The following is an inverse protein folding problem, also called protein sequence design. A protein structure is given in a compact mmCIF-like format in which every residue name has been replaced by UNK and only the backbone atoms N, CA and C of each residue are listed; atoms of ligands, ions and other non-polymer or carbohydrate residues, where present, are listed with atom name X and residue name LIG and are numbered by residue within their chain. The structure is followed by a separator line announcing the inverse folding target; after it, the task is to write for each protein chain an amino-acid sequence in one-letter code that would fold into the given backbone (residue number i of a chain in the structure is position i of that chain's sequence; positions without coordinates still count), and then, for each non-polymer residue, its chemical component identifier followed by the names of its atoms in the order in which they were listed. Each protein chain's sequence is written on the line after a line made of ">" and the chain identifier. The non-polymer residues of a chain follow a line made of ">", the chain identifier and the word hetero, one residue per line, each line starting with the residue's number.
data_IF_856192899148
#
_entry.id   IF_856192899148
#
_cell.length_a   1.000
_cell.length_b   1.000
_cell.length_c   1.000
_cell.angle_alpha   90.00
_cell.angle_beta   90.00
_cell.angle_gamma   90.00
#
_symmetry.space_group_name_H-M   'P 1'
#
loop_
_entity.id
_entity.type
_entity.pdbx_description
1 polymer ?
#
# COMPACT_ATOMS: atom_id res chain seq x y z
N UNK A 1 26.97 3.09 -24.25
CA UNK A 1 25.44 2.75 -24.03
C UNK A 1 24.93 2.17 -23.47
N UNK A 2 25.65 0.73 -23.23
CA UNK A 2 25.31 -0.47 -22.67
C UNK A 2 25.28 -0.41 -20.65
N UNK A 3 26.57 0.65 -20.76
CA UNK A 3 26.13 0.75 -19.46
C UNK A 3 24.91 1.43 -18.59
N UNK A 4 24.59 2.45 -19.30
CA UNK A 4 23.31 3.13 -18.59
C UNK A 4 21.96 2.27 -18.68
N UNK A 5 22.20 1.35 -19.78
CA UNK A 5 20.88 0.62 -19.76
C UNK A 5 20.51 -0.27 -18.53
N UNK A 6 21.79 -0.51 -17.87
CA UNK A 6 22.08 -1.71 -16.58
C UNK A 6 21.55 -0.60 -15.46
N UNK A 7 21.64 0.40 -15.29
CA UNK A 7 21.94 1.43 -14.46
C UNK A 7 20.45 1.72 -14.19
N UNK A 8 19.42 2.02 -15.48
CA UNK A 8 18.04 2.05 -16.13
C UNK A 8 17.34 0.79 -15.37
N UNK A 9 17.81 -0.38 -15.34
CA UNK A 9 17.20 -1.93 -15.19
C UNK A 9 16.64 -1.42 -13.90
N UNK A 10 18.52 -1.35 -13.08
CA UNK A 10 18.61 -1.41 -11.16
C UNK A 10 17.54 -0.49 -10.72
N UNK A 11 17.68 0.70 -11.47
CA UNK A 11 16.54 1.74 -10.95
C UNK A 11 15.28 1.47 -10.55
N UNK A 12 14.69 0.74 -12.23
CA UNK A 12 13.46 -0.09 -12.15
C UNK A 12 13.02 -0.85 -11.13
N UNK A 13 14.14 -1.86 -10.71
CA UNK A 13 13.62 -2.33 -10.09
C UNK A 13 13.63 -2.33 -8.27
N UNK A 14 14.36 -0.93 -8.24
CA UNK A 14 14.44 -0.84 -6.85
C UNK A 14 13.15 0.37 -6.83
N UNK A 15 12.54 1.24 -7.48
CA UNK A 15 11.54 2.08 -7.96
C UNK A 15 10.10 1.06 -7.36
N UNK A 16 10.36 -0.03 -8.14
CA UNK A 16 8.66 -1.19 -7.99
C UNK A 16 9.17 -2.10 -6.39
N UNK A 17 10.16 -2.11 -5.90
CA UNK A 17 10.36 -3.00 -4.23
C UNK A 17 10.04 -1.42 -3.45
N UNK A 18 10.43 -0.17 -3.61
CA UNK A 18 9.88 1.06 -2.99
C UNK A 18 8.17 1.42 -3.59
N UNK A 19 7.46 0.73 -4.55
CA UNK A 19 6.13 0.74 -4.84
C UNK A 19 5.65 0.15 -3.96
N UNK A 20 6.13 -1.33 -4.19
CA UNK A 20 5.02 -2.55 -2.81
C UNK A 20 5.23 -1.93 -1.25
N UNK A 21 6.78 -1.54 -0.85
CA UNK A 21 6.37 -1.39 0.25
C UNK A 21 6.14 -0.36 0.73
N UNK A 22 5.73 1.02 0.12
CA UNK A 22 4.66 2.19 -0.08
C UNK A 22 3.85 1.75 0.64
N UNK A 23 2.99 0.82 -0.48
CA UNK A 23 1.40 0.08 -0.58
C UNK A 23 1.35 -0.46 0.90
N UNK A 24 2.37 -1.26 1.28
CA UNK A 24 2.56 -2.17 2.37
C UNK A 24 1.95 -1.15 3.80
N UNK A 25 3.22 -0.43 3.50
CA UNK A 25 2.72 0.45 4.89
C UNK A 25 1.80 1.58 5.10
N UNK A 26 1.40 1.42 4.03
CA UNK A 26 0.09 3.16 3.57
C UNK A 26 -1.31 2.00 4.24
N UNK A 27 -1.23 0.67 3.79
CA UNK A 27 -2.16 -0.78 3.91
C UNK A 27 -2.19 -0.55 5.73
N UNK A 28 -0.79 -0.50 6.06
CA UNK A 28 -0.67 -0.59 7.90
C UNK A 28 -1.33 0.21 8.66
N UNK A 29 -0.83 1.53 7.71
CA UNK A 29 -1.37 2.85 8.14
C UNK A 29 -2.51 2.70 8.27
N UNK A 30 -3.72 2.34 8.38
CA UNK A 30 -4.97 2.47 7.37
C UNK A 30 -5.68 1.47 8.37
N UNK A 31 -5.13 0.43 8.57
CA UNK A 31 -5.50 -0.66 9.97
C UNK A 31 -5.33 -0.17 10.91
N UNK A 32 -4.17 1.02 11.46
CA UNK A 32 -4.28 1.57 12.68
C UNK A 32 -5.45 2.79 12.73
N UNK A 33 -5.59 3.18 11.56
CA UNK A 33 -6.56 4.10 11.62
C UNK A 33 -8.35 3.17 12.16
N UNK A 34 -8.51 2.44 12.32
CA UNK A 34 -9.73 1.55 11.96
C UNK A 34 -10.47 1.63 13.26
N UNK A 35 -9.56 1.91 14.62
CA UNK A 35 -9.61 2.15 15.75
C UNK A 35 -9.01 4.04 16.35
N UNK A 36 -10.17 4.98 16.09
CA UNK A 36 -10.72 5.60 16.30
C UNK A 36 -11.20 6.17 17.62
N UNK A 37 -10.60 6.79 18.70
CA UNK A 37 -11.56 6.64 19.87
C UNK A 37 -11.73 8.32 20.02
N UNK A 38 -12.12 8.96 18.73
CA UNK A 38 -13.16 10.00 18.60
C UNK A 38 -14.25 9.68 17.84
N UNK A 39 -14.77 8.42 17.61
CA UNK A 39 -15.87 8.35 16.70
C UNK A 39 -17.02 7.07 17.83
N UNK A 40 -17.99 7.23 17.84
CA UNK A 40 -19.00 6.62 18.50
C UNK A 40 -20.38 5.81 17.64
N UNK A 41 -20.27 5.14 17.84
CA UNK A 41 -21.89 4.06 17.55
C UNK A 41 -21.88 3.96 15.91
N UNK A 42 -22.52 4.28 15.18
CA UNK A 42 -22.94 3.85 13.48
C UNK A 42 -21.35 4.25 12.93
N UNK A 43 -21.07 5.73 13.09
CA UNK A 43 -19.88 6.46 12.85
C UNK A 43 -18.66 5.21 12.85
N UNK A 44 -18.19 5.31 14.07
CA UNK A 44 -16.60 4.66 14.58
C UNK A 44 -16.85 3.27 13.88
N UNK A 45 -18.03 2.86 13.66
CA UNK A 45 -18.33 1.16 12.70
C UNK A 45 -18.17 1.43 10.79
N UNK A 46 -18.66 2.52 10.54
CA UNK A 46 -18.32 2.84 8.89
C UNK A 46 -17.27 3.39 8.81
N UNK A 47 -16.48 4.05 9.77
CA UNK A 47 -15.05 4.50 9.71
C UNK A 47 -13.70 3.70 9.90
N UNK A 48 -14.36 2.27 10.70
CA UNK A 48 -14.00 1.26 11.05
C UNK A 48 -13.76 0.19 9.14
N UNK A 49 -15.06 0.28 8.94
CA UNK A 49 -15.28 -0.61 8.03
C UNK A 49 -14.20 -0.08 6.95
N UNK A 50 -14.78 1.28 6.72
CA UNK A 50 -13.92 2.19 5.45
C UNK A 50 -12.55 2.03 5.54
N UNK A 51 -11.64 1.88 6.77
CA UNK A 51 -10.14 2.47 6.96
C UNK A 51 -9.81 0.56 6.63
N UNK A 52 -10.57 -0.40 6.78
CA UNK A 52 -10.37 -1.55 6.34
C UNK A 52 -10.00 -2.25 5.16
N UNK A 53 -11.44 -1.58 4.54
CA UNK A 53 -11.24 -1.51 2.72
C UNK A 53 -10.24 -0.66 2.40
N UNK A 54 -10.07 0.43 2.88
CA UNK A 54 -8.74 1.14 2.37
C UNK A 54 -7.70 -0.08 2.92
N UNK A 55 -6.78 -0.37 3.40
CA UNK A 55 -6.02 -1.52 3.60
C UNK A 55 -6.28 -2.70 2.44
N UNK A 56 -7.53 -3.45 2.58
CA UNK A 56 -7.58 -3.94 1.70
C UNK A 56 -7.00 -4.29 -0.13
N UNK A 57 -8.18 -2.81 -0.54
CA UNK A 57 -7.47 -1.92 -1.80
C UNK A 57 -6.08 -2.17 -1.89
N UNK A 58 -5.18 -1.57 -0.61
CA UNK A 58 -3.78 -1.24 -1.26
C UNK A 58 -3.03 -2.51 -1.13
N UNK A 59 -3.73 -3.61 -0.11
CA UNK A 59 -2.80 -5.16 -0.64
C UNK A 59 -3.05 -5.78 -1.65
N UNK A 60 -4.43 -5.45 -2.22
CA UNK A 60 -4.80 -6.00 -3.76
C UNK A 60 -3.74 -5.26 -4.61
N UNK A 61 -3.60 -3.85 -5.02
CA UNK A 61 -2.90 -3.77 -5.77
C UNK A 61 -1.26 -3.81 -5.23
N UNK A 62 -0.45 -4.07 -3.97
CA UNK A 62 0.71 -4.53 -4.10
C UNK A 62 0.92 -5.71 -4.39
N UNK A 63 -0.50 -6.70 -4.03
CA UNK A 63 -0.20 -8.17 -4.50
C UNK A 63 0.10 -8.29 -6.23
N UNK A 64 -0.93 -7.55 -6.97
CA UNK A 64 -1.17 -7.56 -8.35
C UNK A 64 0.52 -6.94 -8.95
N UNK A 65 0.91 -5.87 -8.21
CA UNK A 65 2.30 -5.25 -9.04
C UNK A 65 3.36 -6.76 -8.48
N UNK A 66 3.17 -7.55 -7.38
CA UNK A 66 4.65 -8.11 -7.20
C UNK A 66 4.47 -9.57 -8.09
N UNK A 67 2.95 -9.70 -8.46
CA UNK A 67 2.70 -11.03 -10.00
C UNK A 67 3.10 -10.32 -10.96
N UNK A 68 3.16 -9.17 -11.08
CA UNK A 68 3.33 -8.97 -12.45
C UNK A 68 5.12 -8.13 -13.27
N UNK A 69 5.79 -8.22 -11.65
CA UNK A 69 7.00 -7.57 -11.74
C UNK A 69 8.01 -8.63 -11.29
#
# INVERSE_FOLDING_TARGET
>A
RVKRWREEVLLLQEEMRRCLATLNWQADLWESRADVDTFEGERLEGAKEYACYQAAVRRQIAARFDQIW
#
